data_IF_476927990138
#
_entry.id   IF_476927990138
#
_cell.length_a   1.000
_cell.length_b   1.000
_cell.length_c   1.000
_cell.angle_alpha   90.00
_cell.angle_beta   90.00
_cell.angle_gamma   90.00
#
_symmetry.space_group_name_H-M   'P 1'
#
loop_
_entity.id
_entity.type
_entity.pdbx_description
1 polymer ?
#
# COMPACT_ATOMS: atom_id res chain seq x y z
N UNK A 1 -22.79 -15.41 2.92
CA UNK A 1 -21.44 -15.88 2.54
C UNK A 1 -21.29 -16.81 1.58
N UNK A 2 -19.71 -16.61 1.10
CA UNK A 2 -19.20 -17.41 0.12
C UNK A 2 -19.24 -17.37 -1.52
N UNK A 3 -18.84 -15.91 -1.87
CA UNK A 3 -18.70 -16.01 -3.28
C UNK A 3 -17.56 -15.13 -3.71
N UNK A 4 -16.99 -14.44 -2.79
CA UNK A 4 -15.82 -14.10 -3.02
C UNK A 4 -14.57 -14.45 -2.55
N UNK A 5 -14.68 -15.43 -1.48
CA UNK A 5 -13.35 -16.19 -1.61
C UNK A 5 -12.65 -16.84 -2.71
N UNK A 6 -13.18 -18.02 -3.18
CA UNK A 6 -13.03 -18.70 -4.33
C UNK A 6 -12.33 -18.33 -5.10
N UNK A 7 -13.14 -16.59 -5.51
CA UNK A 7 -12.38 -16.11 -6.61
C UNK A 7 -10.86 -15.23 -6.32
N UNK A 8 -10.73 -15.06 -4.63
CA UNK A 8 -10.03 -14.80 -4.48
C UNK A 8 -8.55 -15.96 -4.08
N UNK A 9 -9.03 -16.84 -3.63
CA UNK A 9 -7.65 -17.83 -3.33
C UNK A 9 -7.28 -18.10 -4.71
N UNK A 10 -8.17 -18.06 -5.64
CA UNK A 10 -8.03 -18.79 -7.32
C UNK A 10 -6.84 -18.02 -7.99
N UNK A 11 -7.28 -16.26 -7.61
CA UNK A 11 -5.83 -14.92 -7.73
C UNK A 11 -4.61 -15.35 -6.77
N UNK A 12 -4.87 -15.73 -5.84
CA UNK A 12 -3.84 -15.84 -5.18
C UNK A 12 -2.79 -17.10 -5.09
N UNK A 13 -3.21 -18.44 -5.48
CA UNK A 13 -2.91 -19.15 -6.01
C UNK A 13 -2.24 -19.10 -7.27
N UNK A 14 -2.71 -18.17 -8.62
CA UNK A 14 -2.00 -17.98 -9.41
C UNK A 14 -0.96 -16.97 -9.08
N UNK A 15 -1.26 -16.09 -8.08
CA UNK A 15 -0.03 -15.08 -7.79
C UNK A 15 1.80 -15.93 -7.01
N UNK A 16 0.47 -16.70 -6.85
CA UNK A 16 2.15 -17.80 -5.77
C UNK A 16 2.52 -18.59 -6.60
N UNK A 17 2.25 -19.16 -7.91
CA UNK A 17 2.83 -19.92 -9.00
C UNK A 17 3.54 -18.64 -9.69
N UNK A 18 2.97 -17.89 -9.99
CA UNK A 18 3.70 -16.57 -10.97
C UNK A 18 4.81 -16.29 -10.18
N UNK A 19 5.19 -16.04 -8.72
CA UNK A 19 5.87 -16.17 -8.13
C UNK A 19 7.37 -16.63 -8.33
N UNK A 20 6.81 -18.20 -8.04
CA UNK A 20 7.72 -19.14 -7.89
C UNK A 20 8.28 -19.24 -9.32
N UNK A 21 7.42 -19.46 -10.48
CA UNK A 21 7.67 -19.71 -12.00
C UNK A 21 9.05 -18.48 -12.53
N UNK A 22 8.60 -17.67 -11.83
CA UNK A 22 9.51 -16.37 -12.16
C UNK A 22 10.70 -16.81 -11.66
N UNK A 23 10.69 -17.28 -10.16
CA UNK A 23 12.18 -17.61 -9.11
C UNK A 23 12.82 -18.38 -9.67
N UNK A 24 12.27 -19.40 -10.02
CA UNK A 24 13.15 -20.56 -11.05
C UNK A 24 13.48 -19.86 -12.07
N UNK A 25 13.12 -19.15 -12.84
CA UNK A 25 13.57 -19.24 -14.20
C UNK A 25 14.78 -18.27 -13.76
N UNK A 26 14.65 -16.80 -13.33
CA UNK A 26 15.44 -16.14 -12.86
C UNK A 26 16.49 -17.00 -12.18
N UNK A 27 16.52 -18.20 -11.04
CA UNK A 27 17.50 -19.05 -10.70
C UNK A 27 18.79 -19.76 -11.86
N UNK A 28 17.74 -20.10 -12.77
CA UNK A 28 18.03 -21.40 -14.00
C UNK A 28 18.73 -20.43 -14.46
N UNK A 29 18.35 -19.34 -15.08
CA UNK A 29 19.07 -18.11 -16.34
C UNK A 29 19.83 -17.48 -16.12
N UNK A 30 19.84 -17.29 -14.54
CA UNK A 30 21.45 -16.17 -14.30
C UNK A 30 22.17 -17.33 -13.71
N UNK A 31 22.63 -18.37 -14.06
CA UNK A 31 23.72 -19.11 -13.54
C UNK A 31 25.13 -18.65 -14.55
N UNK A 32 25.84 -18.64 -13.76
CA UNK A 32 27.48 -18.30 -14.59
C UNK A 32 27.67 -19.66 -16.39
N UNK A 33 27.05 -20.55 -15.95
CA UNK A 33 27.33 -21.39 -17.15
C UNK A 33 27.16 -21.49 -18.59
N UNK A 34 25.69 -20.67 -18.41
CA UNK A 34 24.69 -19.82 -19.38
C UNK A 34 25.44 -18.27 -19.69
N UNK A 35 26.07 -17.69 -18.91
CA UNK A 35 26.93 -16.52 -18.99
C UNK A 35 27.82 -16.33 -20.13
N UNK A 36 29.17 -17.55 -20.79
CA UNK A 36 29.91 -17.89 -21.58
C UNK A 36 29.17 -18.31 -23.21
N UNK A 37 27.38 -18.66 -23.17
CA UNK A 37 26.82 -18.57 -24.99
C UNK A 37 27.03 -17.08 -25.27
N UNK A 38 27.21 -17.42 -26.24
CA UNK A 38 26.72 -15.93 -27.03
C UNK A 38 25.77 -16.05 -27.82
N UNK A 39 24.59 -15.43 -27.14
CA UNK A 39 23.38 -15.17 -26.97
C UNK A 39 22.29 -14.59 -25.82
N UNK A 40 21.69 -13.66 -26.69
CA UNK A 40 20.92 -13.15 -25.30
C UNK A 40 19.44 -13.66 -24.96
N UNK A 41 19.75 -14.90 -25.00
CA UNK A 41 18.63 -15.99 -24.79
C UNK A 41 18.32 -15.54 -22.55
N UNK A 42 19.92 -16.29 -22.44
CA UNK A 42 19.97 -16.29 -21.13
C UNK A 42 19.48 -15.22 -20.43
N UNK A 43 20.54 -13.91 -20.47
CA UNK A 43 19.80 -12.82 -20.54
C UNK A 43 18.60 -12.27 -20.35
N UNK A 44 17.86 -12.52 -21.11
CA UNK A 44 16.37 -12.04 -21.64
C UNK A 44 15.43 -13.22 -20.66
N UNK A 45 15.71 -14.08 -20.43
CA UNK A 45 14.98 -15.00 -19.99
C UNK A 45 15.05 -14.97 -18.01
N UNK A 46 16.39 -14.84 -17.50
CA UNK A 46 16.76 -14.15 -16.59
C UNK A 46 16.07 -12.89 -15.81
N UNK A 47 15.88 -12.00 -17.12
CA UNK A 47 14.93 -10.51 -16.75
C UNK A 47 13.82 -10.72 -16.96
N UNK A 48 13.38 -11.39 -17.25
CA UNK A 48 11.79 -11.94 -17.13
C UNK A 48 11.67 -12.14 -16.12
N UNK A 49 12.14 -13.61 -15.53
CA UNK A 49 11.88 -13.87 -14.16
C UNK A 49 12.02 -12.96 -12.85
N UNK A 50 12.92 -12.08 -13.26
CA UNK A 50 13.02 -11.14 -12.55
C UNK A 50 11.88 -10.13 -12.47
N UNK A 51 11.35 -9.70 -13.48
CA UNK A 51 10.64 -9.08 -13.31
C UNK A 51 9.06 -9.43 -12.79
N UNK A 52 8.74 -10.63 -13.49
CA UNK A 52 8.06 -11.56 -13.21
C UNK A 52 7.56 -12.20 -11.19
N UNK A 53 8.63 -12.52 -10.95
CA UNK A 53 9.16 -12.70 -9.56
C UNK A 53 8.59 -11.39 -8.88
N UNK A 54 9.27 -10.42 -9.23
CA UNK A 54 8.59 -9.37 -8.92
C UNK A 54 7.34 -8.31 -8.67
N UNK A 55 6.24 -8.58 -9.78
CA UNK A 55 5.65 -8.18 -9.98
C UNK A 55 4.34 -8.87 -9.35
N UNK A 56 4.73 -10.63 -9.01
CA UNK A 56 3.71 -11.37 -8.51
C UNK A 56 3.93 -11.58 -6.77
N UNK A 57 5.21 -11.08 -6.73
CA UNK A 57 5.34 -10.79 -4.96
C UNK A 57 4.92 -9.41 -4.68
N UNK A 58 4.82 -8.00 -5.09
CA UNK A 58 4.51 -7.18 -4.74
C UNK A 58 2.81 -6.74 -5.16
N UNK A 59 1.79 -7.83 -4.60
CA UNK A 59 0.07 -6.93 -4.42
C UNK A 59 1.09 -6.98 -2.96
N UNK A 60 1.15 -5.52 -2.68
CA UNK A 60 1.01 -5.63 -1.68
C UNK A 60 -0.21 -4.39 -1.25
N UNK A 61 -1.07 -4.83 -0.38
CA UNK A 61 -2.10 -4.34 0.10
C UNK A 61 -1.87 -2.96 0.61
N UNK A 62 -2.83 -2.13 0.29
CA UNK A 62 -2.90 -0.47 0.61
C UNK A 62 -2.59 -0.90 2.29
N UNK A 63 -1.40 -0.03 2.66
CA UNK A 63 -1.14 -0.50 4.16
C UNK A 63 -2.09 0.65 4.75
N UNK A 64 -3.15 0.04 6.23
CA UNK A 64 -4.08 1.42 6.51
C UNK A 64 -3.42 2.24 7.40
N UNK A 65 -4.22 2.73 7.96
CA UNK A 65 -3.60 4.08 8.58
C UNK A 65 -3.53 3.94 9.96
N UNK A 66 -3.95 2.45 10.52
CA UNK A 66 -3.48 2.22 11.60
C UNK A 66 -2.91 3.61 12.79
N UNK A 67 -3.66 4.64 12.95
CA UNK A 67 -4.01 5.21 13.81
C UNK A 67 -5.17 5.44 14.88
N UNK A 68 -5.01 4.48 15.95
CA UNK A 68 -5.96 3.99 17.03
C UNK A 68 -6.39 5.77 17.65
N UNK A 69 -5.17 5.83 18.52
CA UNK A 69 -5.23 6.63 19.74
C UNK A 69 -3.81 7.67 18.96
N UNK A 70 -4.49 9.17 19.55
CA UNK A 70 -3.09 10.69 20.11
C UNK A 70 -3.24 11.24 21.29
N UNK A 71 -2.01 11.85 21.29
CA UNK A 71 -1.76 12.42 22.84
C UNK A 71 -2.40 13.81 22.54
N UNK A 72 -3.69 14.66 23.53
CA UNK A 72 -3.80 15.70 23.06
C UNK A 72 -4.09 16.27 24.51
N UNK A 73 -3.10 17.50 24.61
CA UNK A 73 -3.32 18.38 25.41
C UNK A 73 -3.26 17.21 27.08
N UNK A 74 -2.49 15.81 27.00
CA UNK A 74 -2.19 15.28 28.06
C UNK A 74 -2.86 14.22 28.51
N UNK A 75 -4.16 13.80 27.07
CA UNK A 75 -5.03 12.67 27.32
C UNK A 75 -5.05 12.11 26.20
N UNK A 76 -5.31 10.77 26.06
CA UNK A 76 -5.36 10.04 25.18
C UNK A 76 -6.94 10.60 24.29
N UNK A 77 -6.93 10.32 23.05
CA UNK A 77 -8.34 10.35 22.11
C UNK A 77 -8.18 9.43 21.19
N UNK A 78 -9.17 8.73 21.02
CA UNK A 78 -9.48 7.80 20.25
C UNK A 78 -9.73 8.61 18.57
N UNK A 79 -9.16 7.88 17.62
CA UNK A 79 -9.13 8.46 16.38
C UNK A 79 -9.92 7.45 15.74
N UNK A 80 -11.37 7.69 14.97
CA UNK A 80 -11.80 7.40 14.00
C UNK A 80 -11.32 7.86 12.57
N UNK A 81 -11.34 7.09 11.72
CA UNK A 81 -11.12 6.98 10.58
C UNK A 81 -12.31 7.14 9.14
N UNK A 82 -12.49 8.18 8.99
CA UNK A 82 -14.29 8.15 8.02
C UNK A 82 -13.93 8.60 7.01
N UNK A 83 -14.31 7.67 5.25
CA UNK A 83 -14.14 8.24 3.91
C UNK A 83 -15.63 8.77 4.03
N UNK A 84 -15.41 10.09 4.00
CA UNK A 84 -16.56 11.35 3.72
C UNK A 84 -17.12 11.56 2.17
N UNK A 85 -16.05 10.99 1.44
CA UNK A 85 -16.19 11.22 0.11
C UNK A 85 -15.63 10.47 -0.85
N UNK A 86 -15.90 9.04 -1.51
CA UNK A 86 -15.21 8.50 -2.40
C UNK A 86 -15.59 8.36 -3.41
N UNK A 87 -14.42 8.79 -4.58
CA UNK A 87 -14.13 9.25 -6.26
C UNK A 87 -13.62 8.13 -6.61
N UNK A 88 -13.13 7.74 -7.46
CA UNK A 88 -12.77 7.13 -8.66
C UNK A 88 -11.41 7.67 -8.69
N UNK A 89 -10.60 8.27 -8.67
CA UNK A 89 -9.55 8.61 -7.96
C UNK A 89 -8.65 9.10 -7.13
N UNK A 90 -9.16 8.80 -5.89
CA UNK A 90 -9.01 9.09 -4.64
C UNK A 90 -10.46 9.37 -3.49
N UNK A 91 -10.25 8.64 -2.45
CA UNK A 91 -10.80 8.95 -0.99
C UNK A 91 -10.74 10.42 -0.62
N UNK A 92 -11.79 11.51 -0.13
CA UNK A 92 -11.45 12.18 1.08
C UNK A 92 -11.90 11.59 2.20
N UNK A 93 -10.74 11.44 3.02
CA UNK A 93 -10.56 10.39 4.05
C UNK A 93 -11.04 12.01 5.21
N UNK A 94 -11.41 11.86 6.64
CA UNK A 94 -11.48 12.69 7.85
C UNK A 94 -11.18 11.70 8.71
N UNK A 95 -10.15 12.25 9.45
CA UNK A 95 -10.00 11.51 11.16
C UNK A 95 -10.48 12.54 12.37
N UNK A 96 -11.62 11.71 12.83
CA UNK A 96 -12.18 12.28 13.79
C UNK A 96 -11.79 12.38 15.40
N UNK A 97 -11.79 12.69 16.21
CA UNK A 97 -11.32 12.45 17.34
C UNK A 97 -12.61 12.73 18.62
N UNK A 98 -12.79 11.67 19.48
CA UNK A 98 -13.78 11.50 20.49
C UNK A 98 -14.44 12.66 21.31
N UNK A 99 -13.35 13.52 21.33
CA UNK A 99 -13.75 14.58 22.43
C UNK A 99 -13.65 16.12 22.29
N UNK A 100 -14.87 17.15 21.93
CA UNK A 100 -15.14 18.23 22.25
C UNK A 100 -14.94 18.99 20.94
N UNK A 101 -16.23 19.60 20.47
CA UNK A 101 -16.97 20.86 20.63
C UNK A 101 -16.41 21.96 20.21
N UNK A 102 -15.02 22.20 19.83
CA UNK A 102 -14.33 23.42 19.70
C UNK A 102 -13.78 23.65 18.13
N UNK A 103 -14.65 24.52 17.19
CA UNK A 103 -13.76 24.50 16.17
C UNK A 103 -12.40 24.69 15.70
N UNK A 104 -11.69 23.68 15.87
CA UNK A 104 -10.16 23.24 15.27
C UNK A 104 -10.39 24.09 13.69
N UNK A 105 -8.86 24.89 13.68
CA UNK A 105 -8.61 25.06 12.03
C UNK A 105 -8.76 23.44 10.86
N UNK A 106 -9.42 23.87 10.50
CA UNK A 106 -9.45 22.72 9.27
C UNK A 106 -8.34 22.83 8.62
N UNK A 107 -7.91 21.75 8.30
CA UNK A 107 -6.77 21.49 7.29
C UNK A 107 -7.40 20.61 6.43
N UNK A 108 -6.96 20.39 5.19
CA UNK A 108 -7.01 19.49 4.00
C UNK A 108 -5.66 19.16 3.49
N UNK A 109 -4.92 17.91 3.88
CA UNK A 109 -4.02 17.64 3.35
C UNK A 109 -3.99 16.77 1.82
N UNK A 110 -3.14 17.25 0.99
CA UNK A 110 -3.51 16.65 -0.77
C UNK A 110 -2.29 15.79 -0.14
N UNK A 111 -2.15 14.74 -0.34
CA UNK A 111 -1.32 13.47 -0.84
C UNK A 111 -0.93 13.63 -2.03
N UNK A 112 1.06 13.30 -2.32
CA UNK A 112 1.40 13.99 -3.56
C UNK A 112 1.45 12.37 -4.64
N UNK A 113 0.71 13.06 -5.80
CA UNK A 113 0.08 11.19 -7.01
C UNK A 113 1.38 10.85 -7.58
N UNK A 114 2.13 10.79 -6.29
CA UNK A 114 3.66 10.00 -7.16
C UNK A 114 3.89 8.30 -7.37
N UNK A 115 2.30 7.84 -7.19
CA UNK A 115 2.19 6.84 -7.14
C UNK A 115 1.74 5.46 -5.60
N UNK A 116 1.98 6.74 -4.69
CA UNK A 116 2.43 6.35 -3.16
C UNK A 116 1.03 6.86 -2.55
N UNK A 117 0.98 5.57 -1.79
CA UNK A 117 -0.60 5.40 -0.73
C UNK A 117 -0.68 6.82 0.33
N UNK A 118 -1.30 7.68 0.23
CA UNK A 118 -1.85 8.99 1.24
C UNK A 118 -1.45 7.99 2.81
N UNK A 119 -1.21 7.27 2.76
CA UNK A 119 -1.07 6.38 4.34
C UNK A 119 0.99 6.50 4.41
N UNK A 120 1.31 7.25 3.56
CA UNK A 120 2.63 7.40 3.92
C UNK A 120 3.01 8.68 4.75
N UNK A 121 1.91 9.40 4.36
CA UNK A 121 1.78 10.87 5.11
C UNK A 121 1.21 10.77 6.59
N UNK A 122 1.28 9.28 7.16
CA UNK A 122 0.57 9.08 8.75
C UNK A 122 1.36 10.01 9.70
N UNK A 123 2.67 10.26 9.47
CA UNK A 123 3.20 10.44 10.85
C UNK A 123 3.01 12.26 10.75
N UNK A 124 2.75 12.70 9.45
CA UNK A 124 2.04 14.10 9.25
C UNK A 124 0.62 14.22 9.65
N UNK A 125 -0.22 13.11 9.28
CA UNK A 125 -1.27 13.59 10.05
C UNK A 125 -1.11 13.24 11.45
N UNK A 126 -0.79 12.18 12.03
CA UNK A 126 -0.61 11.84 13.87
C UNK A 126 -0.15 13.35 14.05
N UNK A 127 0.91 13.96 13.61
CA UNK A 127 1.77 15.43 14.28
C UNK A 127 0.17 16.53 14.09
N UNK A 128 -0.52 16.72 13.26
CA UNK A 128 -1.56 17.37 12.84
C UNK A 128 -2.71 17.12 14.03
N UNK A 129 -3.24 15.87 13.98
CA UNK A 129 -4.41 15.83 14.61
C UNK A 129 -4.45 16.42 16.46
N UNK A 130 -3.56 16.79 16.87
CA UNK A 130 -4.02 17.39 18.13
C UNK A 130 -4.28 18.76 17.79
N UNK A 131 -3.30 19.42 16.83
CA UNK A 131 -4.22 21.04 16.97
C UNK A 131 -5.17 21.04 15.86
N UNK A 132 -5.16 20.29 14.66
CA UNK A 132 -6.05 20.36 13.82
C UNK A 132 -7.63 19.34 13.93
N UNK A 133 -8.20 19.87 12.83
CA UNK A 133 -9.42 18.97 12.36
C UNK A 133 -9.06 18.23 10.96
N UNK A 134 -8.22 17.47 10.76
CA UNK A 134 -7.17 16.69 9.26
C UNK A 134 -8.46 16.04 8.47
N UNK A 135 -7.86 16.69 6.74
CA UNK A 135 -8.79 16.14 5.83
C UNK A 135 -7.57 15.26 5.06
N UNK A 136 -7.65 14.49 4.76
CA UNK A 136 -6.73 14.13 3.73
C UNK A 136 -7.51 12.95 2.32
N UNK A 137 -6.91 13.54 1.06
CA UNK A 137 -6.88 13.00 -0.43
C UNK A 137 -6.16 12.58 -0.69
#
# INVERSE_FOLDING_TARGET
MNQNFATYDMMESTRQAGAWMGATAKAFWSNPVFGLMPSPVPATMAAWGQVTEHAFNRMIAKPGWGIETVLRNGRDCVVTVEAVLKRPFGDLVHFKTERETTPKRKVLLIAPMSGHYATLLRKTVISLLPDCDVYIT
#
